data_IF_356296215748
#
_entry.id   IF_356296215748
#
_cell.length_a   1.000
_cell.length_b   1.000
_cell.length_c   1.000
_cell.angle_alpha   90.00
_cell.angle_beta   90.00
_cell.angle_gamma   90.00
#
_symmetry.space_group_name_H-M   'P 1'
#
loop_
_entity.id
_entity.type
_entity.pdbx_description
1 polymer ?
#
# COMPACT_ATOMS: atom_id res chain seq x y z
N UNK A 1 3.26 -1.14 8.07
CA UNK A 1 2.52 -1.17 6.66
C UNK A 1 3.26 -0.13 5.59
N UNK A 2 2.92 -0.36 4.46
CA UNK A 2 3.48 0.32 3.25
C UNK A 2 3.11 1.69 3.40
N UNK A 3 1.95 2.23 3.75
CA UNK A 3 1.72 3.39 3.96
C UNK A 3 2.41 3.88 5.14
N UNK A 4 2.64 3.53 6.09
CA UNK A 4 3.64 4.40 7.39
C UNK A 4 4.84 4.68 6.43
N UNK A 5 5.85 3.65 5.90
CA UNK A 5 6.90 3.75 5.29
C UNK A 5 6.90 4.64 4.52
N UNK A 6 5.53 4.79 3.42
CA UNK A 6 5.46 6.51 2.69
C UNK A 6 5.29 7.57 3.47
N UNK A 7 5.02 7.39 4.64
CA UNK A 7 4.27 8.73 5.72
C UNK A 7 5.89 8.99 6.02
N UNK A 8 6.45 8.20 7.04
CA UNK A 8 8.09 8.43 7.29
C UNK A 8 8.85 8.63 6.59
N UNK A 9 8.90 8.18 4.63
CA UNK A 9 9.92 8.88 4.15
C UNK A 9 9.58 10.38 3.70
N UNK A 10 8.64 10.64 3.21
CA UNK A 10 7.75 11.65 2.86
C UNK A 10 8.23 13.03 4.13
N UNK A 11 7.99 12.95 5.18
CA UNK A 11 8.34 13.21 6.62
C UNK A 11 9.37 13.64 6.82
N UNK A 12 10.54 12.60 6.71
CA UNK A 12 11.74 13.42 6.09
C UNK A 12 12.55 14.42 5.34
N UNK A 13 11.64 14.57 4.71
CA UNK A 13 11.99 15.63 3.48
C UNK A 13 11.08 17.42 3.34
N UNK A 14 10.11 16.98 4.23
CA UNK A 14 9.00 18.15 4.33
C UNK A 14 9.70 19.45 5.10
N UNK A 15 10.71 19.40 5.77
CA UNK A 15 10.74 20.67 6.36
C UNK A 15 11.59 21.95 5.86
N UNK A 16 11.83 21.82 4.30
CA UNK A 16 12.56 22.97 3.29
C UNK A 16 11.32 23.12 2.30
N UNK A 17 10.38 22.65 2.71
CA UNK A 17 9.09 22.66 1.01
C UNK A 17 7.71 23.69 1.25
N UNK A 18 7.22 24.22 0.31
CA UNK A 18 6.38 25.12 0.56
C UNK A 18 4.97 23.99 0.42
N UNK A 19 4.25 24.79 1.05
CA UNK A 19 2.52 23.97 0.95
C UNK A 19 2.50 23.60 -0.19
N UNK A 20 2.78 24.48 -1.22
CA UNK A 20 2.03 23.04 -2.62
C UNK A 20 3.21 22.14 -3.09
N UNK A 21 4.50 22.51 -2.57
CA UNK A 21 5.58 21.28 -2.85
C UNK A 21 4.99 19.84 -1.84
N UNK A 22 4.80 20.24 -0.63
CA UNK A 22 4.52 19.09 0.07
C UNK A 22 3.15 18.40 -0.47
N UNK A 23 1.91 19.53 -0.54
CA UNK A 23 0.44 19.17 -1.77
C UNK A 23 1.23 17.84 -2.86
N UNK A 24 2.02 18.22 -3.48
CA UNK A 24 2.38 17.74 -4.80
C UNK A 24 3.27 16.21 -4.83
N UNK A 25 3.69 16.30 -3.62
CA UNK A 25 4.73 15.12 -2.75
C UNK A 25 3.58 14.47 -2.73
N UNK A 26 3.08 14.29 -1.72
CA UNK A 26 1.46 13.86 -0.94
C UNK A 26 1.14 13.10 -2.14
N UNK A 27 0.16 13.82 -3.37
CA UNK A 27 -0.28 13.60 -4.37
C UNK A 27 0.22 12.29 -5.22
N UNK A 28 1.45 12.41 -5.12
CA UNK A 28 2.56 11.38 -6.26
C UNK A 28 2.31 10.49 -5.83
N UNK A 29 2.83 10.67 -4.55
CA UNK A 29 3.20 9.47 -3.26
C UNK A 29 2.48 8.61 -3.70
N UNK A 30 1.46 9.03 -2.92
CA UNK A 30 -0.19 8.35 -2.87
C UNK A 30 -0.20 7.85 -4.03
N UNK A 31 -0.72 8.35 -5.57
CA UNK A 31 -0.81 7.59 -6.34
C UNK A 31 0.33 7.08 -6.86
N UNK A 32 1.79 6.43 -6.39
CA UNK A 32 2.48 5.68 -6.83
C UNK A 32 2.05 4.58 -5.89
N UNK A 33 2.19 4.37 -4.75
CA UNK A 33 1.20 3.64 -4.04
C UNK A 33 0.18 3.31 -4.46
N UNK A 34 -1.05 3.64 -4.55
CA UNK A 34 -1.83 3.38 -5.40
C UNK A 34 -2.20 2.40 -6.64
N UNK A 35 -0.54 2.38 -7.22
CA UNK A 35 -0.22 1.76 -8.00
C UNK A 35 0.03 0.14 -7.90
N UNK A 36 1.35 0.47 -7.05
CA UNK A 36 2.17 -0.45 -6.67
C UNK A 36 0.68 -1.85 -5.31
N UNK A 37 -0.01 -1.04 -5.02
CA UNK A 37 -1.41 -2.03 -4.39
C UNK A 37 -1.99 -2.64 -5.53
N UNK A 38 -2.77 -1.55 -6.74
CA UNK A 38 -3.58 -2.41 -7.31
C UNK A 38 -2.83 -3.35 -8.09
N UNK A 39 -1.43 -3.48 -8.81
CA UNK A 39 -0.58 -4.06 -9.13
C UNK A 39 -0.80 -5.87 -8.70
N UNK A 40 -0.68 -6.54 -7.20
CA UNK A 40 -0.64 -7.82 -6.85
C UNK A 40 -1.92 -8.05 -6.94
N UNK A 41 -2.88 -6.88 -6.64
CA UNK A 41 -4.82 -7.30 -6.37
C UNK A 41 -5.13 -7.89 -7.73
N UNK A 42 -4.66 -7.17 -8.56
CA UNK A 42 -5.07 -8.05 -10.33
C UNK A 42 -4.53 -8.54 -10.44
N UNK A 43 -3.13 -9.23 -10.10
CA UNK A 43 -2.74 -10.56 -10.17
C UNK A 43 -3.13 -11.46 -9.32
N UNK A 44 -3.74 -11.12 -8.00
CA UNK A 44 -4.50 -12.38 -7.64
C UNK A 44 -5.78 -12.43 -8.12
N UNK A 45 -6.57 -11.29 -8.53
CA UNK A 45 -7.79 -11.44 -9.26
C UNK A 45 -7.51 -12.34 -10.29
N UNK A 46 -6.92 -12.54 -11.27
CA UNK A 46 -6.00 -13.72 -11.94
C UNK A 46 -5.85 -14.72 -11.85
N UNK A 47 -5.22 -14.78 -10.35
CA UNK A 47 -4.42 -16.29 -10.26
C UNK A 47 -6.04 -17.14 -9.18
N UNK A 48 -6.71 -16.73 -8.69
CA UNK A 48 -8.10 -16.55 -8.69
C UNK A 48 -9.18 -17.34 -9.46
N UNK A 49 -8.86 -17.06 -11.14
CA UNK A 49 -9.65 -17.26 -12.21
C UNK A 49 -9.15 -18.44 -12.48
N UNK A 50 -7.28 -18.87 -12.29
CA UNK A 50 -6.84 -20.13 -12.77
C UNK A 50 -6.39 -21.47 -11.66
N UNK A 51 -7.64 -20.90 -10.19
CA UNK A 51 -7.20 -22.04 -9.30
C UNK A 51 -5.86 -21.65 -8.38
N UNK A 52 -4.77 -21.18 -8.58
CA UNK A 52 -3.74 -20.77 -8.39
C UNK A 52 -3.48 -19.55 -7.09
N UNK A 53 -5.11 -19.50 -6.31
CA UNK A 53 -4.71 -18.07 -5.46
C UNK A 53 -3.89 -18.31 -4.20
N UNK A 54 -3.58 -19.89 -3.54
CA UNK A 54 -2.79 -19.44 -2.41
C UNK A 54 -1.68 -18.83 -2.19
N UNK A 55 -0.57 -19.19 -3.07
CA UNK A 55 0.55 -18.44 -3.20
C UNK A 55 0.57 -16.77 -3.16
N UNK A 56 -0.72 -16.39 -3.85
CA UNK A 56 -1.20 -14.92 -3.71
C UNK A 56 -1.08 -14.10 -2.60
N UNK A 57 -1.96 -15.14 -1.94
CA UNK A 57 -2.66 -14.62 -0.44
C UNK A 57 -1.33 -14.26 0.40
N UNK A 58 -0.53 -15.21 0.77
CA UNK A 58 0.92 -14.74 1.56
C UNK A 58 1.08 -13.49 1.09
N UNK A 59 1.49 -13.42 -0.32
CA UNK A 59 2.34 -12.47 -0.81
C UNK A 59 1.81 -10.67 -0.39
N UNK A 60 0.34 -11.01 -0.45
CA UNK A 60 -0.32 -9.59 0.27
C UNK A 60 -0.53 -9.63 1.38
N UNK A 61 -0.90 -10.79 2.08
CA UNK A 61 -0.89 -10.25 3.38
C UNK A 61 0.59 -10.07 3.89
N UNK A 62 2.07 -10.04 3.32
CA UNK A 62 3.18 -9.45 4.20
C UNK A 62 3.36 -8.27 3.67
N UNK A 63 2.69 -8.03 2.10
CA UNK A 63 2.62 -6.51 1.69
C UNK A 63 1.97 -5.71 2.38
N UNK A 64 0.78 -5.68 2.83
CA UNK A 64 -0.52 -5.34 3.10
C UNK A 64 -0.97 -5.63 4.89
N UNK A 65 -0.19 -6.36 5.53
CA UNK A 65 -0.62 -6.81 7.04
C UNK A 65 -1.71 -6.73 7.42
N UNK A 66 -2.57 -7.64 6.14
CA UNK A 66 -4.15 -7.62 6.20
C UNK A 66 -4.54 -8.26 7.20
N UNK A 67 -3.68 -9.02 7.98
CA UNK A 67 -3.85 -10.10 9.31
C UNK A 67 -4.14 -9.26 10.51
N UNK A 68 -3.83 -8.13 10.97
CA UNK A 68 -3.33 -7.27 12.05
C UNK A 68 -5.01 -6.40 11.55
N UNK A 69 -5.44 -5.93 10.49
CA UNK A 69 -6.57 -5.49 10.31
C UNK A 69 -7.20 -6.05 10.58
N UNK A 70 -8.14 -6.95 10.57
CA UNK A 70 -8.90 -8.45 10.72
C UNK A 70 -9.12 -8.48 12.35
N UNK A 71 -8.12 -8.01 13.12
CA UNK A 71 -8.13 -8.13 14.68
C UNK A 71 -9.02 -7.14 15.34
N UNK A 72 -9.05 -5.53 14.50
CA UNK A 72 -9.62 -4.60 14.92
C UNK A 72 -11.41 -4.37 14.82
N UNK A 73 -11.81 -5.10 13.95
CA UNK A 73 -12.99 -5.18 13.30
C UNK A 73 -13.87 -6.27 14.52
N UNK A 74 -13.20 -7.08 14.98
CA UNK A 74 -13.98 -8.09 16.15
C UNK A 74 -14.19 -7.70 17.54
N UNK A 75 -13.91 -6.66 17.54
CA UNK A 75 -14.21 -6.00 19.01
C UNK A 75 -14.93 -4.77 19.35
#
# INVERSE_FOLDING_TARGET
SLEQIRQEEVARHLKQLTEKEIELIETVTKSLMQKIIKFPVLQLKAACKRGEQDEMIDILNDLFDLEKTTKIENK
#
